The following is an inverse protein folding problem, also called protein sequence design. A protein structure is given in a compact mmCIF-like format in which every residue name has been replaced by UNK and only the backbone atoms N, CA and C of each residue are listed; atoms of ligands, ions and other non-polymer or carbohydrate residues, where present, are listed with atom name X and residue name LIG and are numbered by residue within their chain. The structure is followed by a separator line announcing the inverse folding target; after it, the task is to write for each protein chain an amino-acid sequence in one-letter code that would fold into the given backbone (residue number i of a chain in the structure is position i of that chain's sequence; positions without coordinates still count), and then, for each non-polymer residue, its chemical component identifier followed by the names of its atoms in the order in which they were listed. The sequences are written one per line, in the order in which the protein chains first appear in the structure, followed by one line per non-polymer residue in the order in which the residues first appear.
data_IF_334333677265
#
_entry.id   IF_334333677265
#
_cell.length_a   1.000
_cell.length_b   1.000
_cell.length_c   1.000
_cell.angle_alpha   90.00
_cell.angle_beta   90.00
_cell.angle_gamma   90.00
#
_symmetry.space_group_name_H-M   'P 1'
#
loop_
_entity.id
_entity.type
_entity.pdbx_description
1 polymer ?
#
# COMPACT_ATOMS: atom_id res chain seq x y z
N UNK A 1 37.47 -50.87 0.57
CA UNK A 1 37.14 -50.06 1.37
C UNK A 1 36.86 -48.87 0.68
N UNK A 2 35.45 -49.14 -0.43
CA UNK A 2 34.80 -48.02 -1.50
C UNK A 2 33.83 -47.74 -1.51
N UNK A 3 32.98 -48.89 -0.82
CA UNK A 3 31.59 -48.98 -1.30
C UNK A 3 30.51 -48.01 -0.56
N UNK A 4 30.88 -47.62 0.31
CA UNK A 4 29.63 -46.88 0.79
C UNK A 4 29.89 -45.24 0.76
N UNK A 5 30.78 -45.04 -0.50
CA UNK A 5 31.28 -43.31 -0.36
C UNK A 5 29.86 -42.88 -1.65
N UNK A 6 29.30 -43.85 -2.50
CA UNK A 6 28.20 -43.70 -3.56
C UNK A 6 26.62 -43.37 -3.33
N UNK A 7 26.75 -43.45 -1.19
CA UNK A 7 24.96 -43.26 -1.06
C UNK A 7 24.96 -42.04 -0.33
N UNK A 8 26.09 -41.72 0.40
CA UNK A 8 26.02 -39.96 0.81
C UNK A 8 25.91 -39.25 -0.31
N UNK A 9 25.03 -38.35 -0.05
CA UNK A 9 24.50 -37.19 -0.98
C UNK A 9 26.14 -36.36 -0.25
N UNK A 10 26.67 -35.66 -1.60
CA UNK A 10 27.79 -35.27 -1.12
C UNK A 10 27.53 -34.02 -0.24
N UNK A 11 28.45 -34.14 1.02
CA UNK A 11 28.31 -33.36 1.85
C UNK A 11 29.22 -31.62 1.63
N UNK A 12 29.12 -31.43 0.24
CA UNK A 12 29.53 -30.04 -0.36
C UNK A 12 28.47 -29.30 -0.67
N UNK A 13 27.00 -29.64 -0.98
CA UNK A 13 25.78 -28.96 -0.97
C UNK A 13 25.19 -28.64 0.14
N UNK A 14 26.57 -27.89 1.14
CA UNK A 14 25.54 -27.01 2.20
C UNK A 14 24.94 -26.09 1.57
N UNK A 15 23.45 -26.45 1.53
CA UNK A 15 21.92 -25.44 1.13
C UNK A 15 22.62 -24.08 1.61
N UNK A 16 22.85 -23.71 0.60
CA UNK A 16 23.01 -21.41 0.73
C UNK A 16 21.69 -21.20 1.60
N UNK A 17 21.87 -20.70 2.60
CA UNK A 17 20.89 -20.03 3.21
C UNK A 17 19.88 -19.40 2.80
N UNK A 18 20.56 -18.65 1.62
CA UNK A 18 20.23 -17.64 0.86
C UNK A 18 19.50 -18.04 -0.19
N UNK A 19 19.65 -19.72 -0.89
CA UNK A 19 18.33 -19.81 -1.70
C UNK A 19 16.96 -20.01 -1.15
N UNK A 20 16.08 -19.05 -1.95
CA UNK A 20 14.92 -18.90 -1.83
C UNK A 20 14.43 -20.87 -1.60
N UNK A 21 14.27 -21.14 -0.32
CA UNK A 21 13.43 -22.04 -0.07
C UNK A 21 12.62 -22.21 -1.59
N UNK A 22 13.41 -23.38 -1.89
CA UNK A 22 12.15 -24.10 -2.68
C UNK A 22 11.41 -24.66 -2.10
N UNK A 23 10.19 -23.77 -2.25
CA UNK A 23 8.81 -24.24 -1.32
C UNK A 23 8.65 -25.41 -2.67
N UNK A 24 8.45 -27.02 -1.75
CA UNK A 24 8.07 -28.19 -3.01
C UNK A 24 6.31 -27.62 -3.13
N UNK A 25 6.32 -26.60 -4.01
CA UNK A 25 5.60 -26.80 -4.77
C UNK A 25 5.36 -27.32 -5.86
N UNK A 26 5.28 -28.58 -5.53
CA UNK A 26 5.00 -29.95 -6.45
C UNK A 26 3.47 -30.37 -5.99
N UNK A 27 3.00 -30.00 -5.13
CA UNK A 27 1.65 -30.40 -4.61
C UNK A 27 0.64 -29.11 -4.47
N UNK A 28 0.78 -28.17 -4.97
CA UNK A 28 -0.17 -26.91 -5.37
C UNK A 28 -0.21 -26.31 -6.21
N UNK A 29 0.28 -27.34 -7.22
CA UNK A 29 -0.01 -26.70 -8.74
C UNK A 29 -1.39 -25.89 -9.05
N UNK A 30 -2.73 -25.08 -8.09
CA UNK A 30 -3.83 -25.15 -8.50
C UNK A 30 -3.80 -23.85 -8.69
N UNK A 31 -3.02 -23.10 -7.83
CA UNK A 31 -2.50 -21.62 -7.69
C UNK A 31 -1.55 -21.11 -8.10
N UNK A 32 -1.69 -20.38 -9.98
CA UNK A 32 -0.93 -20.24 -10.64
C UNK A 32 -0.11 -18.64 -9.92
N UNK A 33 1.41 -19.26 -10.20
CA UNK A 33 2.59 -18.61 -9.78
C UNK A 33 2.45 -16.58 -10.04
N UNK A 34 2.07 -16.47 -9.05
CA UNK A 34 1.86 -14.85 -8.79
C UNK A 34 3.42 -14.30 -9.76
N UNK A 35 3.14 -13.62 -10.53
CA UNK A 35 4.30 -12.09 -11.13
C UNK A 35 4.09 -11.47 -10.57
N UNK A 36 5.52 -10.68 -10.04
CA UNK A 36 5.37 -9.12 -9.90
C UNK A 36 4.12 -8.01 -10.68
N UNK A 37 4.20 -8.05 -11.74
CA UNK A 37 3.57 -7.82 -12.95
C UNK A 37 2.05 -7.98 -12.97
N UNK A 38 1.75 -8.96 -12.09
CA UNK A 38 0.11 -9.11 -11.68
C UNK A 38 -0.73 -8.15 -11.21
N UNK A 39 0.91 -8.05 -9.81
CA UNK A 39 -0.18 -6.79 -9.11
C UNK A 39 0.18 -5.44 -9.63
N UNK A 40 0.80 -5.46 -10.51
CA UNK A 40 1.10 -4.10 -11.20
C UNK A 40 -0.19 -3.91 -12.36
N UNK A 41 -0.60 -5.08 -13.12
CA UNK A 41 -2.04 -5.04 -13.67
C UNK A 41 -3.29 -5.07 -13.21
N UNK A 42 -3.28 -5.29 -11.45
CA UNK A 42 -4.39 -5.02 -10.60
C UNK A 42 -4.60 -3.71 -10.27
N UNK A 43 -2.89 -2.71 -10.23
CA UNK A 43 -3.17 -1.60 -9.73
C UNK A 43 -3.81 -0.74 -11.35
N UNK A 44 -3.54 -1.26 -12.24
CA UNK A 44 -3.27 -0.22 -13.62
C UNK A 44 -5.08 -0.42 -13.64
N UNK A 45 -5.77 -1.74 -13.53
CA UNK A 45 -7.37 -1.84 -14.12
C UNK A 45 -8.08 -2.13 -12.69
N UNK A 46 -7.71 -2.47 -11.82
CA UNK A 46 -8.94 -2.51 -10.13
C UNK A 46 -8.91 -1.45 -9.93
N UNK A 47 -9.71 -0.28 -9.88
CA UNK A 47 -10.45 0.95 -9.15
C UNK A 47 -10.06 1.03 -7.91
N UNK A 48 -10.52 -0.28 -6.60
CA UNK A 48 -10.47 -0.18 -5.53
C UNK A 48 -8.89 -0.29 -5.13
N UNK A 49 -8.37 -1.23 -5.72
CA UNK A 49 -6.78 -1.26 -5.53
C UNK A 49 -6.13 -0.26 -5.64
N UNK A 50 -6.19 0.57 -6.89
CA UNK A 50 -5.54 1.52 -7.51
C UNK A 50 -6.14 2.93 -6.44
N UNK A 51 -6.85 3.29 -5.67
CA UNK A 51 -7.35 3.91 -4.94
C UNK A 51 -6.95 4.22 -3.52
N UNK A 52 -6.60 2.35 -3.49
CA UNK A 52 -6.06 2.17 -1.64
C UNK A 52 -4.99 2.09 -2.07
N UNK A 53 -4.33 1.76 -2.77
CA UNK A 53 -3.22 1.99 -2.95
C UNK A 53 -2.15 3.48 -3.28
N UNK A 54 -3.12 4.42 -3.95
CA UNK A 54 -2.95 6.03 -4.00
C UNK A 54 -3.42 6.73 -2.65
N UNK A 55 -4.06 6.12 -2.16
CA UNK A 55 -4.22 6.60 -0.54
C UNK A 55 -3.71 6.17 0.23
N UNK A 56 -2.42 5.16 0.43
CA UNK A 56 -1.30 5.13 1.08
C UNK A 56 -0.15 6.27 0.82
N UNK A 57 -0.09 6.11 -0.59
CA UNK A 57 1.23 6.59 -0.70
C UNK A 57 0.97 8.08 -0.68
N UNK A 58 -0.34 9.07 -1.14
CA UNK A 58 -0.46 10.32 -0.91
C UNK A 58 -0.54 10.44 0.55
N UNK A 59 -0.52 9.93 1.52
CA UNK A 59 -0.28 10.21 3.39
C UNK A 59 1.03 9.90 3.34
N UNK A 60 1.49 9.02 3.08
CA UNK A 60 2.91 8.76 3.46
C UNK A 60 4.49 9.85 2.22
N UNK A 61 3.88 10.17 1.22
CA UNK A 61 4.48 11.11 0.94
C UNK A 61 4.46 12.56 1.11
N UNK A 62 3.36 12.87 2.32
CA UNK A 62 3.40 14.13 2.28
C UNK A 62 3.89 14.12 3.53
N UNK A 63 4.32 12.98 4.34
CA UNK A 63 5.14 13.35 5.75
C UNK A 63 6.60 13.74 5.70
N UNK A 64 6.48 14.88 6.43
CA UNK A 64 8.67 15.64 6.01
C UNK A 64 9.53 14.47 7.38
N UNK A 65 10.55 14.27 6.97
CA UNK A 65 11.15 13.85 8.15
C UNK A 65 12.25 14.55 8.56
N UNK A 66 12.41 14.77 9.88
CA UNK A 66 13.50 15.81 10.34
C UNK A 66 14.70 14.74 10.28
N UNK A 67 15.73 15.33 10.23
CA UNK A 67 17.28 14.92 10.22
C UNK A 67 17.70 15.37 11.52
N UNK A 68 18.31 14.26 12.69
CA UNK A 68 18.63 14.72 13.48
C UNK A 68 20.10 14.48 13.33
N UNK A 69 20.75 13.63 14.72
CA UNK A 69 22.38 13.79 15.23
C UNK A 69 22.67 12.47 14.11
N UNK A 70 23.89 13.04 13.61
CA UNK A 70 25.23 11.80 13.02
C UNK A 70 25.14 10.32 14.67
N UNK A 71 24.94 9.42 13.71
CA UNK A 71 24.69 8.18 14.87
C UNK A 71 26.04 7.99 14.52
N UNK A 72 25.87 6.65 13.56
CA UNK A 72 27.51 6.04 13.43
C UNK A 72 26.92 5.43 11.86
N UNK A 73 27.89 6.25 10.61
CA UNK A 73 27.50 5.84 9.04
C UNK A 73 28.26 4.67 9.21
N UNK A 74 27.71 3.78 8.93
CA UNK A 74 28.79 2.49 8.29
C UNK A 74 28.96 1.92 7.02
N UNK A 75 28.13 3.09 6.11
CA UNK A 75 28.40 2.94 4.54
C UNK A 75 29.45 3.75 4.64
N UNK A 76 30.62 3.53 3.44
CA UNK A 76 31.74 4.16 3.13
C UNK A 76 31.83 5.24 2.41
N UNK A 77 30.34 4.84 1.34
CA UNK A 77 30.28 5.95 0.60
C UNK A 77 29.69 7.38 0.85
N UNK A 78 29.09 7.39 2.37
CA UNK A 78 28.67 8.03 2.94
C UNK A 78 29.31 9.18 4.02
N UNK A 79 30.30 8.90 4.09
CA UNK A 79 31.50 8.87 5.29
C UNK A 79 31.68 11.13 5.57
N UNK A 80 31.36 11.19 3.98
CA UNK A 80 31.42 12.47 4.14
C UNK A 80 30.64 13.33 4.28
N UNK A 81 29.11 12.75 3.72
CA UNK A 81 28.00 14.05 3.55
C UNK A 81 27.43 14.40 4.81
N UNK A 82 26.97 15.35 4.81
CA UNK A 82 26.26 16.44 5.84
C UNK A 82 24.95 16.30 6.15
N UNK A 83 24.20 16.39 7.05
CA UNK A 83 23.44 16.70 7.64
C UNK A 83 22.20 17.56 6.45
N UNK A 84 22.83 18.69 5.96
CA UNK A 84 22.27 19.69 5.44
C UNK A 84 22.01 19.06 3.95
N UNK A 85 22.81 18.11 3.52
CA UNK A 85 22.69 16.86 2.05
C UNK A 85 21.55 16.00 2.56
N UNK A 86 21.55 15.54 3.23
CA UNK A 86 20.66 14.56 3.67
C UNK A 86 19.34 15.10 3.55
N UNK A 87 19.08 16.30 4.60
CA UNK A 87 17.92 17.16 4.43
C UNK A 87 17.02 17.48 3.17
N UNK A 88 18.24 17.85 2.40
CA UNK A 88 17.74 18.55 0.90
C UNK A 88 17.45 17.06 0.23
N UNK A 89 17.58 16.17 0.26
CA UNK A 89 17.70 15.22 -0.32
C UNK A 89 16.57 14.23 0.22
N UNK A 90 16.08 14.36 1.25
CA UNK A 90 14.70 13.42 2.07
C UNK A 90 13.55 14.38 1.58
N UNK A 91 13.86 15.71 1.78
CA UNK A 91 12.62 17.15 1.98
C UNK A 91 12.72 17.86 0.59
N UNK A 92 13.79 17.97 -0.22
CA UNK A 92 13.78 18.73 -0.96
C UNK A 92 13.67 18.28 -2.40
N UNK A 93 15.25 17.83 -2.97
CA UNK A 93 15.34 17.70 -4.51
C UNK A 93 16.17 16.16 -4.09
N UNK A 94 15.56 15.09 -4.27
CA UNK A 94 16.42 13.60 -3.99
C UNK A 94 17.52 13.68 -5.49
N UNK A 95 17.06 14.14 -6.88
CA UNK A 95 17.73 14.39 -8.03
C UNK A 95 17.03 15.49 -9.15
N UNK A 96 17.99 15.89 -10.00
CA UNK A 96 17.36 17.04 -10.75
C UNK A 96 16.15 16.51 -12.01
N UNK A 97 15.74 15.47 -11.38
CA UNK A 97 14.37 15.15 -12.74
C UNK A 97 13.37 14.74 -11.87
N UNK A 98 13.28 14.78 -10.67
CA UNK A 98 12.02 14.66 -9.16
C UNK A 98 12.40 15.55 -9.02
N UNK A 99 11.24 16.07 -8.28
CA UNK A 99 10.86 16.51 -6.64
C UNK A 99 10.59 15.07 -5.64
N UNK A 100 10.41 15.72 -4.29
CA UNK A 100 10.41 14.73 -3.22
C UNK A 100 9.64 13.95 -3.10
N UNK A 101 7.90 14.73 -3.59
CA UNK A 101 6.93 14.03 -3.69
C UNK A 101 6.38 12.81 -4.36
N UNK A 102 6.93 13.50 -5.61
CA UNK A 102 6.74 12.22 -7.04
C UNK A 102 8.05 11.53 -6.33
N UNK A 103 8.90 11.34 -6.04
CA UNK A 103 10.14 10.74 -5.81
C UNK A 103 9.45 9.35 -4.59
N UNK A 104 9.07 10.17 -3.47
CA UNK A 104 8.48 9.16 -2.49
C UNK A 104 7.21 8.24 -2.72
N UNK A 105 6.36 8.79 -3.96
CA UNK A 105 5.27 8.27 -4.33
C UNK A 105 5.68 6.90 -5.01
N UNK A 106 6.65 7.45 -5.89
CA UNK A 106 7.32 6.02 -6.89
C UNK A 106 7.59 4.59 -5.68
N UNK A 107 8.52 5.07 -4.77
CA UNK A 107 9.07 4.28 -3.97
C UNK A 107 8.17 3.77 -3.13
N UNK A 108 7.16 4.17 -2.64
CA UNK A 108 6.07 3.50 -2.07
C UNK A 108 4.96 2.84 -2.33
N UNK A 109 4.95 3.45 -4.08
CA UNK A 109 4.40 2.07 -5.32
C UNK A 109 4.94 0.77 -4.91
N UNK A 110 5.99 0.71 -5.68
CA UNK A 110 7.04 -0.29 -5.67
C UNK A 110 6.86 -1.06 -4.27
N UNK A 111 7.06 -0.26 -3.02
CA UNK A 111 7.01 -1.03 -1.48
C UNK A 111 5.54 -1.98 -1.90
N UNK A 112 4.27 -0.81 -1.63
CA UNK A 112 2.89 -1.80 -1.83
C UNK A 112 2.86 -3.23 -2.76
N UNK A 113 3.09 -2.53 -4.15
CA UNK A 113 3.00 -3.47 -5.77
C UNK A 113 4.23 -4.51 -5.34
N UNK A 114 5.44 -4.62 -5.38
CA UNK A 114 6.41 -5.37 -6.11
C UNK A 114 6.71 -5.78 -4.08
N UNK A 115 6.81 -5.07 -3.30
CA UNK A 115 7.37 -5.49 -1.66
C UNK A 115 8.78 -5.10 -1.51
N UNK A 116 9.39 -4.26 -2.51
CA UNK A 116 10.55 -3.80 -2.69
C UNK A 116 10.79 -2.34 -2.97
N UNK A 117 11.78 -1.90 -2.63
CA UNK A 117 12.18 -0.32 -2.85
C UNK A 117 13.69 -0.71 -3.62
N UNK A 118 13.87 -0.44 -4.12
CA UNK A 118 15.70 -0.26 -4.62
C UNK A 118 15.90 1.31 -4.91
N UNK A 119 17.28 1.87 -4.60
CA UNK A 119 17.51 2.98 -4.30
C UNK A 119 19.30 3.41 -4.83
N UNK A 120 19.78 3.97 -5.86
CA UNK A 120 20.53 3.74 -6.09
C UNK A 120 21.13 5.26 -5.78
N UNK A 121 22.06 5.30 -5.10
CA UNK A 121 22.79 6.45 -4.68
C UNK A 121 24.26 6.56 -5.50
N UNK A 122 24.51 7.71 -6.23
CA UNK A 122 25.97 8.24 -7.09
C UNK A 122 26.66 9.14 -6.06
N UNK A 123 26.37 9.34 -4.98
CA UNK A 123 27.27 9.85 -4.22
C UNK A 123 26.83 11.58 -4.23
N UNK A 124 25.73 12.09 -4.43
CA UNK A 124 25.20 13.34 -4.86
C UNK A 124 23.59 13.00 -4.73
N UNK A 125 23.18 12.56 -5.62
CA UNK A 125 21.53 11.82 -5.76
C UNK A 125 21.02 10.58 -5.00
N UNK A 126 20.03 11.17 -5.14
CA UNK A 126 19.07 9.65 -5.05
C UNK A 126 18.16 8.81 -6.28
N UNK A 127 18.19 7.62 -6.63
CA UNK A 127 18.01 7.54 -8.12
C UNK A 127 16.62 6.30 -7.61
N UNK A 128 15.91 6.34 -8.35
CA UNK A 128 14.68 5.45 -7.89
C UNK A 128 15.40 4.29 -8.96
N UNK A 129 14.99 3.15 -8.73
CA UNK A 129 15.21 1.65 -9.91
C UNK A 129 13.95 0.84 -9.56
N UNK A 130 12.98 1.02 -10.63
CA UNK A 130 11.83 -0.07 -10.39
C UNK A 130 12.22 -1.27 -10.29
N UNK A 131 11.73 -2.11 -9.33
CA UNK A 131 11.68 -3.09 -8.47
C UNK A 131 11.71 -4.19 -9.34
N UNK A 132 10.61 -4.25 -10.41
CA UNK A 132 10.37 -5.32 -11.34
C UNK A 132 11.59 -5.60 -12.54
N UNK A 133 12.30 -4.52 -12.55
CA UNK A 133 14.14 -4.69 -13.14
C UNK A 133 14.84 -4.95 -12.28
N UNK A 134 15.04 -4.75 -11.16
CA UNK A 134 16.10 -5.18 -10.36
C UNK A 134 16.28 -6.82 -9.92
N UNK A 135 16.94 -7.49 -10.25
CA UNK A 135 17.83 -8.50 -10.09
C UNK A 135 18.98 -8.85 -8.86
N UNK A 136 18.52 -9.65 -7.75
CA UNK A 136 19.61 -9.84 -6.57
C UNK A 136 20.06 -11.21 -7.38
N UNK A 137 21.42 -10.73 -7.24
CA UNK A 137 22.51 -12.31 -7.23
C UNK A 137 23.29 -12.22 -6.27
N UNK A 138 22.84 -13.15 -5.96
CA UNK A 138 23.66 -13.93 -4.29
C UNK A 138 24.81 -14.81 -4.07
N UNK A 139 25.77 -14.97 -3.47
CA UNK A 139 26.75 -16.00 -3.13
C UNK A 139 26.94 -16.46 -1.67
N UNK A 140 27.35 -17.64 -1.53
CA UNK A 140 27.08 -18.83 -0.35
C UNK A 140 27.45 -17.72 0.50
N UNK A 141 28.71 -16.62 0.77
CA UNK A 141 29.53 -16.26 1.43
C UNK A 141 28.98 -14.70 1.57
N UNK A 142 28.80 -14.59 0.48
CA UNK A 142 28.55 -12.81 0.36
C UNK A 142 27.34 -12.37 0.81
N UNK A 143 25.87 -13.20 0.86
CA UNK A 143 24.56 -12.97 0.69
C UNK A 143 24.47 -12.29 -0.60
N UNK A 144 24.76 -11.13 -0.18
CA UNK A 144 24.25 -9.76 -1.86
C UNK A 144 25.62 -9.87 -2.39
N UNK A 145 25.97 -10.46 -4.01
CA UNK A 145 27.01 -10.19 -4.58
C UNK A 145 26.76 -8.57 -4.87
N UNK A 146 25.76 -8.61 -5.85
CA UNK A 146 24.86 -7.59 -7.13
C UNK A 146 24.08 -7.24 -7.00
N UNK A 147 23.23 -6.56 -7.72
CA UNK A 147 22.00 -5.75 -8.35
C UNK A 147 22.63 -5.49 -9.17
N UNK A 148 21.61 -6.08 -10.06
CA UNK A 148 21.62 -6.06 -11.64
C UNK A 148 20.28 -5.80 -11.95
N UNK A 149 20.55 -4.14 -12.86
CA UNK A 149 19.26 -3.37 -13.21
C UNK A 149 19.13 -3.60 -14.84
N UNK A 150 17.67 -4.31 -15.09
CA UNK A 150 17.68 -4.43 -16.64
C UNK A 150 18.60 -5.55 -17.15
N UNK A 151 19.14 -6.69 -16.03
CA UNK A 151 19.96 -7.70 -16.55
C UNK A 151 21.46 -7.07 -17.02
N UNK A 152 21.97 -5.93 -16.87
CA UNK A 152 23.24 -5.03 -18.11
C UNK A 152 23.81 -4.23 -17.20
N UNK A 153 23.08 -3.29 -16.23
CA UNK A 153 23.63 -2.48 -15.31
C UNK A 153 23.93 -3.18 -13.83
N UNK A 154 25.15 -3.36 -13.38
CA UNK A 154 25.75 -4.07 -11.81
C UNK A 154 25.86 -2.88 -11.42
N UNK A 155 25.30 -2.76 -9.91
CA UNK A 155 25.48 -2.03 -8.26
C UNK A 155 25.86 -2.67 -7.83
N UNK A 156 26.81 -2.20 -6.83
CA UNK A 156 27.15 -2.87 -5.61
C UNK A 156 26.02 -2.73 -4.50
N UNK A 157 26.26 -3.57 -3.48
CA UNK A 157 25.10 -3.14 -2.18
C UNK A 157 25.46 -2.33 -1.62
N UNK A 158 26.72 -1.38 -1.57
CA UNK A 158 27.01 -0.08 -0.93
C UNK A 158 26.32 0.89 -1.74
N UNK A 159 26.68 1.03 -3.24
CA UNK A 159 25.61 1.85 -3.61
C UNK A 159 23.74 1.74 -3.24
N UNK A 160 23.58 0.64 -3.51
CA UNK A 160 21.90 0.57 -2.88
C UNK A 160 21.06 0.46 -1.77
N UNK A 161 20.22 1.22 -1.58
CA UNK A 161 19.54 1.40 -0.58
C UNK A 161 18.34 0.47 -0.75
N UNK A 162 17.84 -0.69 -0.18
CA UNK A 162 16.92 -1.88 -0.20
C UNK A 162 16.16 -2.28 0.49
N UNK A 163 14.88 -1.38 0.52
CA UNK A 163 13.98 -1.76 1.43
C UNK A 163 12.66 -2.54 0.95
N UNK A 164 12.51 -3.59 2.17
CA UNK A 164 11.91 -4.49 1.97
C UNK A 164 10.59 -4.67 2.84
N UNK A 165 9.45 -5.38 2.12
CA UNK A 165 8.34 -5.57 2.98
C UNK A 165 8.33 -7.45 4.03
N UNK A 166 7.99 -7.48 4.49
CA UNK A 166 8.65 -9.13 5.15
C UNK A 166 7.63 -10.14 4.07
N UNK A 167 9.17 -11.18 4.45
CA UNK A 167 8.90 -12.24 3.16
C UNK A 167 8.69 -13.27 4.07
N UNK A 168 8.32 -14.32 4.03
CA UNK A 168 8.62 -15.92 4.90
C UNK A 168 9.44 -16.82 4.48
N UNK A 169 9.43 -16.20 2.50
CA UNK A 169 10.26 -17.28 1.89
C UNK A 169 11.75 -16.93 1.69
N UNK A 170 12.24 -15.40 1.90
CA UNK A 170 13.06 -15.13 1.44
C UNK A 170 13.64 -14.14 1.84
N UNK A 171 15.07 -14.05 2.60
CA UNK A 171 15.25 -12.61 3.02
C UNK A 171 16.36 -11.48 2.33
N UNK A 172 15.82 -12.03 1.23
CA UNK A 172 16.44 -11.05 0.36
C UNK A 172 15.38 -10.34 -0.29
N UNK A 173 14.56 -10.44 -0.89
CA UNK A 173 13.24 -10.21 -1.21
C UNK A 173 12.16 -10.01 -0.90
N UNK A 174 11.70 -8.96 -0.61
CA UNK A 174 9.67 -8.84 0.10
C UNK A 174 8.66 -9.42 -0.60
N UNK A 175 7.67 -9.14 -0.03
CA UNK A 175 6.30 -9.89 -0.70
C UNK A 175 5.29 -8.89 -0.52
N UNK A 176 4.68 -8.26 -1.72
CA UNK A 176 3.59 -7.08 -1.87
C UNK A 176 2.85 -7.31 -0.73
N UNK A 177 1.81 -6.32 -0.36
CA UNK A 177 1.01 -6.23 1.12
C UNK A 177 -0.03 -6.60 0.44
N UNK A 178 -0.40 -6.91 -1.02
CA UNK A 178 -1.68 -7.56 -1.46
C UNK A 178 -2.01 -8.82 -1.87
N UNK A 179 -0.53 -9.67 -1.67
CA UNK A 179 -0.19 -10.89 -1.71
C UNK A 179 -1.72 -11.79 -1.27
N UNK A 180 -1.95 -11.25 0.15
CA UNK A 180 -3.17 -12.10 0.62
C UNK A 180 -4.49 -11.55 0.05
N UNK A 181 -4.84 -10.71 -0.31
CA UNK A 181 -5.84 -10.74 -1.37
C UNK A 181 -6.23 -11.12 -2.83
N UNK A 182 -4.99 -11.61 -3.09
CA UNK A 182 -4.79 -11.64 -4.88
C UNK A 182 -5.50 -12.45 -5.41
N UNK A 183 -6.65 -13.67 -4.45
CA UNK A 183 -7.03 -14.58 -5.11
C UNK A 183 -8.75 -13.45 -5.17
N UNK A 184 -9.10 -12.57 -4.40
CA UNK A 184 -9.76 -12.03 -3.94
C UNK A 184 -9.67 -10.46 -5.84
N UNK A 185 -8.72 -10.55 -6.05
CA UNK A 185 -8.49 -9.62 -7.01
C UNK A 185 -8.84 -9.92 -8.63
N UNK A 186 -8.52 -11.30 -8.50
CA UNK A 186 -8.59 -11.97 -9.70
C UNK A 186 -10.15 -12.74 -9.76
N UNK A 187 -10.88 -12.92 -8.62
CA UNK A 187 -12.16 -12.85 -7.96
C UNK A 187 -13.45 -12.16 -9.21
N UNK A 188 -12.59 -10.52 -8.51
CA UNK A 188 -13.29 -9.16 -9.22
C UNK A 188 -12.77 -9.28 -10.30
N UNK A 189 -11.71 -9.40 -10.85
CA UNK A 189 -11.62 -9.38 -12.45
C UNK A 189 -12.27 -10.55 -12.93
N UNK A 190 -12.59 -11.91 -12.64
CA UNK A 190 -13.38 -12.59 -13.46
C UNK A 190 -15.03 -12.62 -13.41
N UNK A 191 -15.48 -11.58 -12.41
CA UNK A 191 -16.88 -11.00 -12.30
C UNK A 191 -17.18 -9.92 -12.85
N UNK A 192 -15.85 -8.93 -13.36
CA UNK A 192 -16.52 -7.98 -14.73
C UNK A 192 -16.17 -8.62 -15.84
N UNK A 193 -15.51 -9.85 -15.86
CA UNK A 193 -15.30 -9.73 -17.00
C UNK A 193 -16.45 -10.95 -18.00
N UNK A 194 -16.95 -11.35 -16.54
CA UNK A 194 -18.37 -12.05 -16.76
C UNK A 194 -19.46 -10.92 -17.17
N UNK A 195 -19.78 -10.34 -16.54
CA UNK A 195 -20.64 -8.84 -16.62
C UNK A 195 -20.61 -8.27 -17.96
N UNK A 196 -18.93 -8.07 -18.35
CA UNK A 196 -19.03 -7.97 -19.28
C UNK A 196 -19.47 -8.48 -20.81
N UNK A 197 -19.10 -9.37 -20.34
CA UNK A 197 -19.81 -10.93 -21.60
C UNK A 197 -21.01 -10.58 -21.64
N UNK A 198 -20.93 -10.88 -20.49
CA UNK A 198 -22.82 -11.02 -20.45
C UNK A 198 -23.25 -9.60 -21.05
N UNK A 199 -23.22 -8.15 -20.96
CA UNK A 199 -23.28 -7.24 -21.90
C UNK A 199 -23.60 -7.20 -23.32
N UNK A 200 -22.32 -7.60 -23.69
CA UNK A 200 -21.73 -7.35 -25.60
C UNK A 200 -21.98 -8.58 -25.69
N UNK A 201 -22.84 -9.92 -25.13
CA UNK A 201 -23.52 -10.82 -25.56
C UNK A 201 -24.94 -10.66 -25.50
N UNK A 202 -25.81 -9.40 -25.00
CA UNK A 202 -26.85 -9.08 -25.28
C UNK A 202 -28.11 -9.59 -24.07
N UNK A 203 -27.22 -9.81 -23.15
CA UNK A 203 -28.03 -10.06 -21.87
C UNK A 203 -28.86 -11.76 -22.10
N UNK A 204 -28.07 -12.32 -22.64
CA UNK A 204 -29.36 -13.59 -23.08
C UNK A 204 -28.33 -14.87 -22.58
N UNK A 205 -28.90 -15.41 -21.49
CA UNK A 205 -27.46 -16.75 -21.43
C UNK A 205 -27.91 -17.68 -22.09
N UNK A 206 -26.89 -18.56 -22.91
CA UNK A 206 -27.17 -19.44 -23.83
C UNK A 206 -28.82 -20.09 -24.36
N UNK A 207 -28.62 -19.57 -25.26
CA UNK A 207 -30.00 -19.86 -26.26
C UNK A 207 -29.80 -20.86 -26.77
N UNK A 208 -30.68 -21.99 -26.54
CA UNK A 208 -30.23 -23.66 -26.85
C UNK A 208 -31.65 -23.08 -27.74
N UNK A 209 -31.42 -23.95 -29.10
CA UNK A 209 -32.47 -23.80 -29.97
C UNK A 209 -32.24 -25.30 -29.82
N UNK A 210 -33.66 -26.10 -29.68
CA UNK A 210 -33.98 -26.84 -30.09
C UNK A 210 -34.64 -27.30 -31.74
N UNK A 211 -34.07 -28.24 -32.27
CA UNK A 211 -35.13 -29.04 -33.52
C UNK A 211 -35.51 -30.27 -33.46
N UNK A 212 -36.61 -30.36 -33.69
CA UNK A 212 -37.36 -31.89 -33.70
C UNK A 212 -36.12 -32.70 -34.45
N UNK A 213 -35.65 -32.45 -35.66
CA UNK A 213 -34.80 -33.02 -36.66
C UNK A 213 -33.81 -33.17 -36.64
N UNK A 214 -32.50 -34.26 -37.28
CA UNK A 214 -31.19 -34.10 -37.05
C UNK A 214 -30.66 -33.19 -37.93
N UNK A 215 -30.17 -31.67 -37.59
CA UNK A 215 -29.51 -30.85 -38.61
C UNK A 215 -28.18 -31.31 -38.97
N UNK A 216 -27.79 -31.18 -40.58
CA UNK A 216 -26.72 -31.10 -40.82
C UNK A 216 -25.71 -30.33 -40.01
N UNK A 217 -24.33 -30.59 -39.95
CA UNK A 217 -23.24 -29.34 -39.47
C UNK A 217 -23.08 -28.21 -40.47
N UNK A 218 -23.38 -28.14 -41.31
CA UNK A 218 -23.48 -26.90 -42.46
C UNK A 218 -24.57 -26.24 -42.77
N UNK A 219 -25.91 -26.90 -41.82
CA UNK A 219 -27.38 -26.21 -41.85
C UNK A 219 -27.07 -25.57 -39.91
N UNK A 220 -26.21 -25.94 -39.52
CA UNK A 220 -25.90 -25.49 -37.97
C UNK A 220 -25.11 -24.16 -37.96
N UNK A 221 -23.96 -24.18 -38.76
CA UNK A 221 -23.30 -23.22 -39.16
C UNK A 221 -23.74 -22.24 -39.86
N UNK A 222 -24.49 -22.26 -40.69
CA UNK A 222 -25.32 -21.01 -41.17
C UNK A 222 -26.41 -20.52 -40.07
N UNK A 223 -26.74 -21.05 -39.52
CA UNK A 223 -27.78 -20.76 -38.28
C UNK A 223 -26.93 -19.79 -37.52
N UNK A 224 -26.06 -20.43 -37.00
CA UNK A 224 -25.18 -19.82 -36.20
C UNK A 224 -24.83 -18.45 -36.78
N UNK A 225 -24.32 -18.47 -37.93
CA UNK A 225 -23.62 -17.28 -38.59
C UNK A 225 -24.51 -16.31 -39.02
N UNK A 226 -26.15 -16.75 -39.11
CA UNK A 226 -27.62 -15.40 -39.65
C UNK A 226 -27.34 -15.37 -38.07
N UNK A 227 -27.48 -16.20 -37.15
CA UNK A 227 -27.73 -14.97 -35.59
C UNK A 227 -26.55 -14.63 -34.90
N UNK A 228 -25.21 -14.63 -35.34
CA UNK A 228 -24.36 -13.62 -35.08
C UNK A 228 -24.23 -12.44 -35.80
N UNK A 229 -24.81 -12.82 -37.14
CA UNK A 229 -24.85 -11.18 -37.76
C UNK A 229 -26.25 -10.26 -36.91
N UNK A 230 -27.22 -11.22 -37.22
CA UNK A 230 -28.91 -10.44 -36.50
C UNK A 230 -28.62 -10.26 -35.07
N UNK A 231 -27.45 -10.33 -34.66
CA UNK A 231 -27.71 -10.41 -32.93
C UNK A 231 -26.23 -9.78 -32.23
N UNK A 232 -25.51 -9.57 -33.13
CA UNK A 232 -24.21 -8.77 -32.99
C UNK A 232 -24.57 -7.46 -32.10
N UNK A 233 -23.94 -7.39 -30.78
CA UNK A 233 -24.61 -5.65 -29.77
C UNK A 233 -24.07 -5.00 -30.59
N UNK A 234 -22.63 -4.94 -31.35
CA UNK A 234 -22.35 -4.20 -32.00
C UNK A 234 -23.16 -2.95 -32.50
N UNK A 235 -24.33 -3.60 -33.26
CA UNK A 235 -25.07 -3.19 -34.33
C UNK A 235 -26.23 -2.81 -34.05
N UNK A 236 -26.27 -2.86 -33.11
CA UNK A 236 -28.31 -2.09 -32.59
C UNK A 236 -29.47 -3.16 -32.96
N UNK A 237 -29.09 -4.23 -33.64
CA UNK A 237 -30.31 -4.72 -34.40
C UNK A 237 -30.98 -5.86 -33.18
N UNK A 238 -32.01 -5.46 -32.36
CA UNK A 238 -32.75 -6.38 -32.35
C UNK A 238 -33.77 -6.54 -33.03
N UNK A 239 -33.62 -7.44 -34.39
CA UNK A 239 -34.63 -8.06 -35.07
C UNK A 239 -35.59 -8.98 -34.88
N UNK A 240 -36.51 -8.90 -34.38
CA UNK A 240 -37.68 -9.94 -34.49
C UNK A 240 -36.95 -11.48 -35.23
N UNK A 241 -36.76 -12.65 -34.37
CA UNK A 241 -36.57 -13.91 -35.21
C UNK A 241 -37.60 -14.88 -35.48
N UNK A 242 -37.74 -14.77 -36.80
CA UNK A 242 -38.74 -15.97 -37.21
C UNK A 242 -37.62 -17.19 -37.32
N UNK A 243 -38.40 -18.33 -36.36
CA UNK A 243 -38.05 -19.94 -36.43
C UNK A 243 -38.94 -20.38 -36.90
N UNK A 244 -38.44 -21.45 -38.31
CA UNK A 244 -39.07 -21.91 -39.29
C UNK A 244 -39.09 -23.65 -38.93
N UNK A 245 -39.52 -24.24 -39.53
CA UNK A 245 -39.21 -25.39 -39.62
C UNK A 245 -39.47 -26.43 -37.93
N UNK A 246 -40.36 -26.07 -37.09
CA UNK A 246 -40.18 -26.61 -35.89
C UNK A 246 -39.38 -26.22 -34.67
N UNK A 247 -38.17 -25.09 -34.88
CA UNK A 247 -37.17 -25.02 -33.95
C UNK A 247 -37.81 -24.27 -32.59
N UNK A 248 -37.50 -24.80 -32.19
CA UNK A 248 -37.68 -24.08 -30.11
C UNK A 248 -36.84 -22.96 -29.51
N UNK A 249 -37.39 -22.21 -28.90
CA UNK A 249 -35.78 -21.49 -28.36
C UNK A 249 -36.05 -22.57 -26.79
N UNK A 250 -35.45 -23.52 -26.34
CA UNK A 250 -35.29 -23.90 -24.84
C UNK A 250 -34.57 -22.73 -24.31
N UNK A 251 -34.82 -22.14 -23.11
CA UNK A 251 -34.51 -21.21 -22.05
C UNK A 251 -33.67 -22.03 -20.90
N UNK A 252 -32.48 -22.15 -21.49
CA UNK A 252 -31.61 -23.23 -20.23
C UNK A 252 -30.98 -22.40 -19.32
N UNK A 253 -32.14 -22.13 -18.39
CA UNK A 253 -31.96 -21.96 -16.97
C UNK A 253 -32.48 -20.61 -16.90
N UNK A 254 -33.07 -19.61 -16.59
CA UNK A 254 -33.52 -18.45 -15.40
C UNK A 254 -32.06 -18.27 -14.59
N UNK A 255 -31.21 -18.14 -14.92
CA UNK A 255 -30.52 -17.51 -14.51
C UNK A 255 -30.61 -15.78 -13.93
N UNK A 256 -31.53 -15.48 -13.02
CA UNK A 256 -31.76 -14.24 -12.87
C UNK A 256 -30.43 -13.68 -12.59
N UNK A 257 -30.11 -12.48 -13.07
CA UNK A 257 -29.35 -11.45 -12.54
C UNK A 257 -29.21 -11.32 -11.06
N UNK A 258 -30.48 -10.95 -10.50
CA UNK A 258 -30.57 -10.62 -9.12
C UNK A 258 -30.11 -12.02 -8.23
N UNK A 259 -30.23 -13.04 -8.59
CA UNK A 259 -29.83 -14.07 -7.67
C UNK A 259 -28.47 -14.84 -7.80
N UNK A 260 -27.34 -13.87 -9.02
CA UNK A 260 -26.28 -13.73 -8.70
C UNK A 260 -25.61 -13.00 -7.69
N UNK A 261 -26.19 -11.95 -6.77
CA UNK A 261 -25.79 -11.55 -5.84
C UNK A 261 -24.05 -10.56 -6.24
N UNK A 262 -24.22 -10.13 -7.73
CA UNK A 262 -22.90 -9.85 -7.71
C UNK A 262 -22.10 -8.64 -6.86
N UNK A 263 -23.36 -7.33 -6.83
CA UNK A 263 -23.18 -6.15 -6.06
C UNK A 263 -22.78 -6.39 -4.84
N UNK A 264 -23.63 -6.77 -4.05
CA UNK A 264 -23.31 -7.02 -2.78
C UNK A 264 -21.61 -7.82 -2.24
N UNK A 265 -21.22 -9.19 -3.26
CA UNK A 265 -20.43 -9.76 -3.34
C UNK A 265 -18.98 -8.64 -4.07
N UNK A 266 -19.15 -7.61 -4.56
CA UNK A 266 -18.02 -7.17 -5.75
C UNK A 266 -17.78 -5.61 -4.27
N UNK A 267 -18.62 -5.52 -3.40
CA UNK A 267 -18.60 -4.51 -2.54
C UNK A 267 -17.82 -5.58 -0.97
N UNK A 268 -18.02 -6.53 -0.41
CA UNK A 268 -17.32 -7.59 0.41
C UNK A 268 -15.83 -7.62 0.02
N UNK A 269 -15.54 -7.76 -1.56
CA UNK A 269 -14.23 -7.99 -2.03
C UNK A 269 -13.43 -6.99 -2.11
N UNK A 270 -14.28 -5.61 -2.31
CA UNK A 270 -13.65 -4.33 -2.30
C UNK A 270 -12.81 -4.42 -0.84
N UNK A 271 -14.01 -4.45 0.11
CA UNK A 271 -13.20 -4.44 1.48
C UNK A 271 -12.46 -5.45 2.17
N UNK A 272 -12.42 -6.77 1.80
CA UNK A 272 -10.94 -7.28 1.76
C UNK A 272 -9.38 -6.91 1.41
N UNK A 273 -9.85 -6.18 -0.06
CA UNK A 273 -8.62 -5.91 -0.09
C UNK A 273 -8.24 -4.37 0.18
N UNK A 274 -9.05 -3.40 0.86
CA UNK A 274 -8.61 -2.49 1.47
C UNK A 274 -7.97 -2.97 3.19
N UNK A 275 -8.73 -3.99 3.61
CA UNK A 275 -8.00 -5.06 4.96
C UNK A 275 -6.79 -5.05 4.68
N UNK A 276 -6.77 -5.98 3.49
CA UNK A 276 -4.92 -6.20 3.09
C UNK A 276 -4.01 -5.51 3.14
N UNK A 277 -4.37 -4.11 2.50
CA UNK A 277 -3.46 -2.86 2.39
C UNK A 277 -3.14 -1.79 3.91
N UNK A 278 -4.39 -2.21 4.97
CA UNK A 278 -4.51 -1.82 6.08
C UNK A 278 -5.40 -0.68 6.18
N UNK A 279 -6.04 -0.45 5.19
CA UNK A 279 -7.21 0.65 5.15
C UNK A 279 -8.51 0.40 5.61
N UNK A 280 -8.96 0.80 6.97
CA UNK A 280 -10.41 0.98 7.42
C UNK A 280 -11.34 1.22 6.00
N UNK A 281 -12.26 0.10 5.47
CA UNK A 281 -13.10 0.33 4.81
C UNK A 281 -14.43 1.61 4.85
N UNK A 282 -14.37 2.28 5.71
CA UNK A 282 -15.22 3.11 5.93
C UNK A 282 -14.66 4.54 5.56
N UNK A 283 -13.27 4.03 5.65
CA UNK A 283 -12.70 5.60 5.18
C UNK A 283 -13.27 6.30 3.72
N UNK A 284 -13.12 4.88 2.56
CA UNK A 284 -13.65 5.38 1.65
C UNK A 284 -15.15 4.99 0.89
N UNK A 285 -16.04 4.46 2.27
CA UNK A 285 -17.64 4.54 2.60
C UNK A 285 -18.16 5.64 2.95
N UNK A 286 -18.45 6.07 2.36
CA UNK A 286 -19.95 7.30 2.39
C UNK A 286 -20.69 7.53 3.94
N UNK A 287 -19.77 6.65 4.65
CA UNK A 287 -20.83 6.38 6.12
C UNK A 287 -20.75 7.38 7.03
N UNK A 288 -21.25 7.16 8.09
CA UNK A 288 -21.84 7.73 9.38
C UNK A 288 -20.27 8.61 10.16
N UNK A 289 -20.49 9.92 9.64
CA UNK A 289 -18.99 11.14 9.71
C UNK A 289 -18.32 10.68 11.14
N UNK A 290 -19.82 10.54 12.48
CA UNK A 290 -18.97 10.37 13.89
C UNK A 290 -18.20 9.41 13.95
N UNK A 291 -17.63 8.17 13.03
CA UNK A 291 -16.70 7.17 13.25
C UNK A 291 -15.51 7.32 12.09
N UNK A 292 -15.87 8.66 11.47
CA UNK A 292 -14.41 8.41 10.62
C UNK A 292 -13.18 8.91 11.28
N UNK A 293 -13.35 9.75 11.78
CA UNK A 293 -12.16 10.72 12.71
C UNK A 293 -11.17 9.28 13.64
N UNK A 294 -11.84 8.39 14.32
CA UNK A 294 -10.89 7.70 14.79
C UNK A 294 -10.08 6.55 14.06
N UNK A 295 -11.38 6.01 13.21
CA UNK A 295 -10.51 5.19 11.84
C UNK A 295 -9.49 5.66 11.10
N UNK A 296 -9.64 7.10 10.95
CA UNK A 296 -8.22 7.78 10.06
C UNK A 296 -7.17 8.22 11.11
N UNK A 297 -7.28 8.20 12.15
CA UNK A 297 -6.63 8.19 13.79
C UNK A 297 -5.66 6.56 13.86
N UNK A 298 -6.80 5.43 13.56
CA UNK A 298 -6.19 4.05 14.06
C UNK A 298 -5.40 4.00 12.31
N UNK A 299 -5.71 4.18 11.48
CA UNK A 299 -5.19 4.12 9.85
C UNK A 299 -3.59 4.98 10.07
N UNK A 300 -3.60 6.11 10.30
CA UNK A 300 -2.43 6.28 10.43
C UNK A 300 -1.08 5.77 11.58
N UNK A 301 -2.01 5.64 12.35
CA UNK A 301 -1.22 4.96 13.41
C UNK A 301 -0.72 3.53 13.63
N UNK A 302 -1.57 2.35 12.41
CA UNK A 302 -1.35 1.33 12.18
C UNK A 302 -0.73 0.90 10.78
N UNK A 303 -0.82 1.65 9.83
CA UNK A 303 -0.49 1.27 8.35
C UNK A 303 0.33 2.30 7.96
N UNK A 304 0.33 3.76 7.95
CA UNK A 304 1.31 4.92 7.59
C UNK A 304 2.30 5.07 8.42
N UNK A 305 2.38 5.33 9.47
CA UNK A 305 3.81 5.78 10.09
C UNK A 305 4.47 4.33 10.30
N UNK A 306 4.05 3.21 10.44
CA UNK A 306 4.98 2.04 10.34
C UNK A 306 5.59 1.73 8.55
N UNK A 307 5.14 2.60 7.93
CA UNK A 307 5.59 2.60 6.28
C UNK A 307 6.64 3.20 6.68
N UNK A 308 6.24 4.67 6.74
CA UNK A 308 6.93 6.08 7.37
C UNK A 308 8.59 5.86 7.61
N UNK A 309 8.19 4.73 9.06
CA UNK A 309 9.19 4.45 10.00
C UNK A 309 10.55 3.15 9.26
N UNK A 310 9.68 2.47 8.74
CA UNK A 310 10.75 1.30 7.68
C UNK A 310 11.40 1.87 6.56
N UNK A 311 11.13 3.24 6.04
CA UNK A 311 11.87 4.36 4.76
C UNK A 311 12.51 4.72 5.47
N UNK A 312 12.63 5.53 7.05
CA UNK A 312 13.39 6.24 7.19
C UNK A 312 14.44 5.37 8.12
N UNK A 313 13.95 4.60 8.59
CA UNK A 313 15.28 3.31 9.09
C UNK A 313 16.13 2.46 8.57
N UNK A 314 15.90 2.68 7.31
CA UNK A 314 16.87 2.37 5.96
C UNK A 314 17.43 3.50 5.69
N UNK A 315 17.20 4.40 5.47
CA UNK A 315 17.80 5.91 5.27
C UNK A 315 18.70 6.17 6.39
N UNK A 316 18.30 6.10 7.26
CA UNK A 316 19.17 6.35 8.78
C UNK A 316 20.41 5.31 8.58
N UNK A 317 20.01 4.01 8.79
CA UNK A 317 21.19 2.74 8.13
C UNK A 317 22.27 3.68 7.12
N UNK A 318 21.58 4.14 5.84
CA UNK A 318 22.68 4.15 4.74
C UNK A 318 23.48 5.41 4.96
N UNK A 319 22.77 6.36 5.74
CA UNK A 319 23.32 7.90 5.92
C UNK A 319 23.81 7.90 7.12
N UNK A 320 23.55 7.30 8.34
CA UNK A 320 23.95 7.74 9.49
C UNK A 320 23.61 8.41 10.55
N UNK A 321 22.36 9.58 10.03
CA UNK A 321 21.66 10.11 10.64
C UNK A 321 20.31 10.04 11.31
N UNK A 322 20.09 9.75 12.47
CA UNK A 322 18.85 10.05 13.16
C UNK A 322 17.56 10.48 12.46
N UNK A 323 16.63 9.78 12.49
CA UNK A 323 15.52 10.38 10.93
C UNK A 323 14.43 10.19 11.43
N UNK A 324 13.40 11.55 12.00
CA UNK A 324 12.49 11.38 12.85
C UNK A 324 11.32 11.48 11.99
N UNK A 325 10.14 11.40 11.69
CA UNK A 325 8.54 11.32 10.93
C UNK A 325 7.98 12.84 11.71
N UNK A 326 8.13 13.70 10.73
CA UNK A 326 7.29 15.56 11.49
C UNK A 326 5.58 15.00 11.57
N UNK A 327 4.97 14.37 12.55
CA UNK A 327 3.61 14.61 12.22
C UNK A 327 2.70 15.15 12.81
N UNK A 328 3.46 16.23 13.24
CA UNK A 328 2.52 17.65 13.49
C UNK A 328 1.41 18.51 12.74
N UNK A 329 1.55 17.96 11.72
CA UNK A 329 1.09 19.30 10.66
C UNK A 329 -0.29 17.83 10.40
N UNK A 330 -0.21 16.82 10.75
CA UNK A 330 -1.34 15.70 10.28
C UNK A 330 -2.70 15.66 11.15
N UNK A 331 -3.64 16.17 10.46
CA UNK A 331 -5.01 16.74 11.27
C UNK A 331 -5.32 15.42 12.14
N UNK A 332 -5.24 13.86 11.29
CA UNK A 332 -6.15 12.65 11.66
C UNK A 332 -5.18 12.49 13.38
N UNK A 333 -4.11 13.04 13.53
CA UNK A 333 -3.20 12.87 14.63
C UNK A 333 -3.46 13.76 15.47
N UNK A 334 -3.47 14.79 15.51
CA UNK A 334 -4.10 16.31 15.80
C UNK A 334 -4.88 16.00 17.37
N UNK A 335 -4.91 16.08 18.41
CA UNK A 335 -6.05 16.63 18.87
C UNK A 335 -6.77 17.24 18.68
N UNK A 336 -8.34 17.40 19.15
CA UNK A 336 -9.15 18.45 18.67
C UNK A 336 -9.17 19.69 19.16
N UNK A 337 -9.58 20.36 18.87
CA UNK A 337 -9.27 21.73 19.24
C UNK A 337 -9.95 21.76 20.61
N UNK A 338 -10.84 21.13 20.48
CA UNK A 338 -11.28 21.59 22.27
C UNK A 338 -10.87 20.17 22.86
N UNK A 339 -10.62 19.65 22.86
CA UNK A 339 -9.36 18.81 23.96
C UNK A 339 -7.89 19.74 24.04
N UNK A 340 -7.51 20.33 22.70
CA UNK A 340 -6.65 21.10 23.24
C UNK A 340 -6.67 22.17 23.86
N UNK A 341 -8.28 22.49 23.78
CA UNK A 341 -8.32 24.42 24.33
C UNK A 341 -8.15 23.75 26.37
N UNK A 342 -9.14 22.35 26.47
CA UNK A 342 -9.37 21.97 27.78
C UNK A 342 -8.00 21.66 28.25
N UNK A 343 -6.79 20.70 27.60
CA UNK A 343 -5.48 20.72 27.84
C UNK A 343 -4.80 21.56 28.33
N UNK A 344 -4.68 23.08 27.42
CA UNK A 344 -4.10 24.11 27.81
C UNK A 344 -4.90 24.91 28.68
N UNK A 345 -5.72 24.88 28.95
CA UNK A 345 -6.40 25.66 30.14
C UNK A 345 -6.04 24.99 31.22
N UNK A 346 -5.98 23.71 31.35
CA UNK A 346 -5.88 22.63 32.70
C UNK A 346 -4.51 23.24 32.75
N UNK A 347 -3.67 23.30 31.88
CA UNK A 347 -2.11 23.47 32.30
C UNK A 347 -2.03 25.06 32.92
N UNK A 348 -2.42 26.03 32.08
CA UNK A 348 -2.44 27.43 32.60
C UNK A 348 -3.55 27.41 34.26
N UNK A 349 -4.26 26.82 34.45
CA UNK A 349 -5.33 27.30 35.32
C UNK A 349 -4.38 26.07 36.95
N UNK A 350 -3.94 25.56 36.59
CA UNK A 350 -2.83 24.50 36.88
C UNK A 350 -1.41 25.25 37.44
N UNK A 351 -1.16 26.24 37.10
CA UNK A 351 -0.12 27.03 37.11
C UNK A 351 1.43 26.68 36.16
N UNK A 352 1.04 25.51 35.48
CA UNK A 352 2.40 24.60 35.00
C UNK A 352 3.15 25.72 33.61
N UNK A 353 2.21 26.27 33.08
CA UNK A 353 2.66 26.94 31.84
C UNK A 353 1.90 28.88 31.83
N UNK A 354 2.53 29.23 31.33
CA UNK A 354 1.97 30.85 31.41
C UNK A 354 0.84 30.88 30.32
N UNK A 355 0.03 31.83 29.93
CA UNK A 355 -0.87 32.09 29.09
C UNK A 355 -0.51 32.42 27.65
N UNK A 356 0.43 33.00 27.83
CA UNK A 356 1.62 33.45 26.49
C UNK A 356 2.17 31.79 25.67
N UNK A 357 2.56 30.94 26.83
CA UNK A 357 2.96 29.88 26.13
C UNK A 357 1.86 28.63 25.72
N UNK A 358 0.62 28.86 26.33
CA UNK A 358 -0.23 28.30 25.30
C UNK A 358 -0.90 28.58 24.64
N UNK A 359 -1.01 30.14 24.41
CA UNK A 359 -0.89 30.93 22.87
C UNK A 359 -0.38 30.58 21.97
N UNK A 360 1.44 30.20 22.03
CA UNK A 360 2.31 29.88 21.68
C UNK A 360 1.97 28.25 20.49
N UNK A 361 1.64 27.43 21.90
CA UNK A 361 1.54 26.30 21.37
C UNK A 361 0.22 26.25 20.63
N UNK A 362 -1.12 27.14 20.63
CA UNK A 362 -1.87 26.96 20.12
C UNK A 362 -1.56 27.82 18.25
N UNK A 363 -0.35 28.40 18.34
CA UNK A 363 0.02 29.48 17.43
C UNK A 363 -0.60 30.31 17.38
N UNK A 364 -1.23 30.94 18.37
CA UNK A 364 -1.57 32.32 18.45
C UNK A 364 -0.73 33.40 19.10
N UNK A 365 -0.43 35.24 18.59
CA UNK A 365 -0.06 35.73 18.61
C UNK A 365 0.08 35.70 20.33
N UNK A 366 1.03 36.02 20.81
CA UNK A 366 1.31 36.84 22.36
C UNK A 366 0.81 38.15 22.79
N UNK A 367 0.17 37.90 24.15
CA UNK A 367 -0.21 38.89 24.41
C UNK A 367 0.55 39.71 25.01
N UNK A 368 0.32 41.04 25.76
CA UNK A 368 1.10 41.96 26.72
C UNK A 368 0.57 41.71 28.10
N UNK A 369 1.31 41.21 29.27
CA UNK A 369 0.59 41.19 29.94
C UNK A 369 0.53 38.96 30.82
N UNK A 370 0.85 38.43 29.66
CA UNK A 370 -0.02 37.28 29.90
C UNK A 370 1.61 36.15 30.11
N UNK A 371 2.96 37.19 30.41
CA UNK A 371 3.72 35.62 30.26
C UNK A 371 4.27 35.34 31.84
N UNK A 372 3.57 35.52 32.81
CA UNK A 372 3.45 35.16 34.23
C UNK A 372 2.60 34.07 34.62
N UNK A 373 3.34 32.42 35.01
CA UNK A 373 2.73 31.74 35.50
C UNK A 373 1.75 32.02 36.58
N UNK A 374 0.10 31.98 36.20
CA UNK A 374 -0.68 32.37 37.58
C UNK A 374 -0.69 31.18 38.58
N UNK A 375 -0.20 31.14 39.68
CA UNK A 375 -0.97 30.34 40.78
C UNK A 375 -2.41 30.14 40.77
N UNK A 376 -3.12 28.73 41.29
CA UNK A 376 -3.96 29.17 41.51
C UNK A 376 -4.71 29.39 42.80
N UNK A 377 -5.60 30.51 43.04
CA UNK A 377 -6.22 30.93 44.39
C UNK A 377 -6.20 30.04 44.94
N UNK A 378 -6.63 28.51 44.50
CA UNK A 378 -7.28 27.68 45.15
C UNK A 378 -6.45 26.61 46.49
N UNK A 379 -4.90 27.05 45.83
CA UNK A 379 -3.96 25.72 46.50
C UNK A 379 -3.92 26.97 48.40
N UNK A 380 -4.18 26.13 48.92
CA UNK A 380 -4.12 26.43 49.74
C UNK A 380 -2.62 26.39 50.41
N UNK A 381 -1.78 27.54 50.50
CA UNK A 381 -0.70 27.76 50.86
C UNK A 381 0.57 28.78 49.75
N UNK A 382 -0.46 29.30 48.92
CA UNK A 382 0.10 29.99 47.78
C UNK A 382 -0.01 31.81 48.16
N UNK A 383 0.08 32.02 49.10
CA UNK A 383 0.12 33.46 49.91
C UNK A 383 1.78 33.04 50.47
N UNK A 384 2.34 34.29 49.67
CA UNK A 384 4.07 34.45 49.77
C UNK A 384 4.17 35.15 51.52
N UNK A 385 2.93 35.36 52.28
CA UNK A 385 3.12 35.83 53.67
C UNK A 385 1.83 35.09 54.34
N UNK A 386 1.55 34.27 55.12
CA UNK A 386 0.98 33.76 56.16
C UNK A 386 -0.24 34.60 56.84
N UNK A 387 0.53 36.20 56.95
CA UNK A 387 -0.72 36.66 57.55
C UNK A 387 -1.09 38.10 56.41
N UNK A 388 -1.07 38.17 54.78
CA UNK A 388 -1.92 38.19 54.30
C UNK A 388 -3.09 37.53 53.60
N UNK A 389 -3.31 36.17 54.04
CA UNK A 389 -4.37 35.29 54.13
C UNK A 389 -5.74 35.98 55.06
N UNK A 390 -6.18 36.91 54.94
CA UNK A 390 -7.33 37.69 55.67
C UNK A 390 -8.20 36.87 55.66
N UNK A 391 -9.55 36.32 56.65
CA UNK A 391 -10.36 35.86 57.10
C UNK A 391 -11.37 37.17 56.01
N UNK A 392 -12.06 37.10 55.23
CA UNK A 392 -13.03 38.36 55.10
C UNK A 392 -13.80 38.25 56.61
N UNK A 393 -13.79 39.30 56.75
CA UNK A 393 -14.89 40.01 58.28
C UNK A 393 -16.31 39.50 57.83
#
# INVERSE_FOLDING_TARGET
MAWYSRFLPNREEKLNPAQPYISREEGLSILSREKPTDYRNAYEQQEVVNRGVNMIVDDVAEIPVDVGQKINGLNPIVKNVRKVKVNSLLNIEPNPFQDINSFKRNLIIDLLIDGNIFIYFDGIHLYQLPAENVEIETHETQYITRYLYDGIVEYTPEEIIHIKENSFNSIYRGVPRLKPAWRTMQLMGSMRNFQDNFFKNGAVPGLVLKSPNTLSEKIKERMLAAWRARYNPNTGGRRPLILDGGLEIANLNEVNFKDLDFQDSIKENEKIILKALGIPPILLDSGNNANIRPNHRLYYLETILPIVRKVNYAFERFFGFNLLEDVSDIPALQPELKDKAAYYTSLVNGGIISPNEAREAMRLEQLEGLDEVRTPVNIAGSAVNPSEGGRPS
#
